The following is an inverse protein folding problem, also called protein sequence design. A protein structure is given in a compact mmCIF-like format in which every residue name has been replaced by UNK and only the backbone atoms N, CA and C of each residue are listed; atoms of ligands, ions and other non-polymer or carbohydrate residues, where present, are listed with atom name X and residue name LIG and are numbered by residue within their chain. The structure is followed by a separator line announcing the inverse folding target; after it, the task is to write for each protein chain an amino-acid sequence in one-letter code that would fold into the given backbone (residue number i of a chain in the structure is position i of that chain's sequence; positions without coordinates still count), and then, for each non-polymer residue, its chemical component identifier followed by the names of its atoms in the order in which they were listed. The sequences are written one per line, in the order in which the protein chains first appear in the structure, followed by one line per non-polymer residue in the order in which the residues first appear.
data_IF_571805066942
#
_entry.id   IF_571805066942
#
_cell.length_a   1.000
_cell.length_b   1.000
_cell.length_c   1.000
_cell.angle_alpha   90.00
_cell.angle_beta   90.00
_cell.angle_gamma   90.00
#
_symmetry.space_group_name_H-M   'P 1'
#
loop_
_entity.id
_entity.type
_entity.pdbx_description
1 polymer ?
#
# COMPACT_ATOMS: atom_id res chain seq x y z
N UNK A 1 24.08 20.32 4.97
CA UNK A 1 23.79 18.75 5.35
C UNK A 1 22.49 18.26 5.25
N UNK A 2 22.31 17.60 4.41
CA UNK A 2 21.11 17.05 4.18
C UNK A 2 20.47 15.83 4.59
N UNK A 3 20.07 15.63 5.83
CA UNK A 3 19.74 14.24 6.81
C UNK A 3 19.05 13.72 5.64
N UNK A 4 19.74 12.49 4.93
CA UNK A 4 19.02 11.75 4.38
C UNK A 4 18.16 10.60 5.18
N UNK A 5 16.89 11.37 5.41
CA UNK A 5 15.69 10.74 6.15
C UNK A 5 15.71 9.21 5.58
N UNK A 6 16.33 7.87 6.58
CA UNK A 6 16.21 6.97 5.92
C UNK A 6 14.95 6.10 5.48
N UNK A 7 15.08 6.19 4.46
CA UNK A 7 13.39 5.86 4.27
C UNK A 7 13.47 4.14 4.65
N UNK A 8 13.00 3.89 5.89
CA UNK A 8 13.09 2.31 6.70
C UNK A 8 12.09 1.69 5.27
N UNK A 9 12.33 0.92 4.61
CA UNK A 9 11.46 0.29 4.34
C UNK A 9 11.10 -0.81 4.70
N UNK A 10 10.00 -0.73 5.31
CA UNK A 10 8.65 -1.62 6.35
C UNK A 10 8.48 -2.87 4.94
N UNK A 11 8.34 -3.58 5.67
CA UNK A 11 7.45 -5.14 4.93
C UNK A 11 6.42 -5.28 5.94
N UNK A 12 5.07 -5.77 5.35
CA UNK A 12 3.70 -5.71 5.65
C UNK A 12 3.37 -6.96 5.38
N UNK A 13 2.67 -7.50 5.75
CA UNK A 13 2.00 -9.18 5.38
C UNK A 13 0.47 -8.81 5.61
N UNK A 14 -0.47 -9.03 4.70
CA UNK A 14 -1.49 -8.17 4.26
C UNK A 14 -2.52 -8.93 3.75
N UNK A 15 -3.69 -8.40 3.66
CA UNK A 15 -4.66 -9.13 2.42
C UNK A 15 -5.05 -7.96 2.03
N UNK A 16 -4.53 -7.49 0.68
CA UNK A 16 -4.94 -6.26 -0.36
C UNK A 16 -6.39 -6.45 -0.30
N UNK A 17 -7.17 -4.78 0.22
CA UNK A 17 -8.60 -4.94 0.01
C UNK A 17 -8.54 -3.45 -0.79
N UNK A 18 -9.99 -3.20 -1.59
CA UNK A 18 -10.14 -1.93 -1.98
C UNK A 18 -10.54 -1.17 -0.79
N UNK A 19 -10.07 0.43 -1.05
CA UNK A 19 -10.23 1.57 -0.21
C UNK A 19 -10.80 2.10 -0.73
N UNK A 20 -10.58 2.80 -2.10
CA UNK A 20 -11.43 3.56 -2.56
C UNK A 20 -12.19 3.41 -4.11
N UNK A 21 -13.43 3.15 -4.48
CA UNK A 21 -14.08 3.11 -5.40
C UNK A 21 -14.45 3.82 -6.48
N UNK A 22 -13.92 4.61 -8.05
CA UNK A 22 -14.87 5.59 -8.67
C UNK A 22 -16.36 5.38 -9.04
N UNK A 23 -17.22 6.20 -9.49
CA UNK A 23 -18.41 6.33 -10.10
C UNK A 23 -18.59 5.12 -11.27
N UNK A 24 -17.60 4.35 -11.20
CA UNK A 24 -17.53 2.65 -12.40
C UNK A 24 -17.67 2.00 -12.09
N UNK A 25 -17.17 1.72 -10.05
CA UNK A 25 -17.50 0.96 -9.41
C UNK A 25 -15.79 0.04 -9.72
N UNK A 26 -14.76 0.78 -10.56
CA UNK A 26 -13.43 0.59 -10.77
C UNK A 26 -12.91 0.79 -8.97
N UNK A 27 -12.13 -0.11 -8.67
CA UNK A 27 -11.09 0.37 -7.91
C UNK A 27 -10.04 1.17 -7.92
N UNK A 28 -9.81 2.44 -7.44
CA UNK A 28 -8.95 3.86 -7.91
C UNK A 28 -7.87 3.58 -6.73
N UNK A 29 -8.01 2.82 -5.50
CA UNK A 29 -7.33 3.13 -4.24
C UNK A 29 -7.34 1.66 -3.48
N UNK A 30 -6.03 0.93 -3.47
CA UNK A 30 -5.94 0.06 -2.45
C UNK A 30 -5.48 0.28 -1.24
N UNK A 31 -5.74 -0.86 -0.06
CA UNK A 31 -5.41 -0.74 1.00
C UNK A 31 -4.79 -1.84 1.55
N UNK A 32 -3.58 -2.05 2.00
CA UNK A 32 -3.01 -3.16 2.83
C UNK A 32 -3.62 -3.24 3.95
N UNK A 33 -4.58 -4.31 4.36
CA UNK A 33 -5.53 -4.80 5.54
C UNK A 33 -4.33 -6.22 6.30
N UNK A 34 -3.55 -5.10 7.21
CA UNK A 34 -2.90 -6.13 8.18
C UNK A 34 -3.44 -6.99 9.22
N UNK A 35 -2.92 -8.26 9.67
CA UNK A 35 -3.43 -9.22 10.79
C UNK A 35 -3.41 -7.66 12.20
N UNK A 36 -2.81 -6.99 12.23
CA UNK A 36 -2.45 -6.08 13.19
C UNK A 36 -3.82 -4.81 13.18
N UNK A 37 -4.81 -5.21 12.73
CA UNK A 37 -5.78 -4.10 12.15
C UNK A 37 -5.85 -2.80 11.65
N UNK A 38 -4.41 -2.96 11.15
CA UNK A 38 -4.06 -1.97 10.32
C UNK A 38 -4.11 -1.81 9.19
N UNK A 39 -4.43 -0.69 8.27
CA UNK A 39 -5.20 -0.30 7.24
C UNK A 39 -4.07 0.48 6.66
N UNK A 40 -3.58 0.09 5.67
CA UNK A 40 -2.09 0.92 5.14
C UNK A 40 -2.84 1.51 3.50
N UNK A 41 -2.57 2.47 3.09
CA UNK A 41 -3.37 3.06 2.10
C UNK A 41 -1.91 2.32 1.01
N UNK A 42 -2.12 1.89 -0.37
CA UNK A 42 -1.16 1.68 -1.19
C UNK A 42 -0.97 2.68 -1.91
N UNK A 43 0.11 3.75 -2.01
CA UNK A 43 0.26 4.66 -2.89
C UNK A 43 0.05 4.22 -4.56
N UNK A 44 -0.56 5.24 -5.05
CA UNK A 44 -0.76 4.31 -6.66
C UNK A 44 0.29 4.40 -7.79
N UNK A 45 1.48 3.83 -7.07
CA UNK A 45 2.47 3.73 -7.91
C UNK A 45 2.75 2.97 -8.84
N UNK A 46 3.50 2.47 -10.08
CA UNK A 46 3.22 1.32 -11.03
C UNK A 46 3.12 0.02 -10.14
N UNK A 47 3.74 -0.48 -9.50
CA UNK A 47 3.76 -1.36 -8.26
C UNK A 47 2.56 -1.70 -7.32
N UNK A 48 1.83 -0.46 -7.01
CA UNK A 48 0.76 -0.43 -6.42
C UNK A 48 -0.47 -0.61 -7.26
N UNK A 49 -0.39 -0.27 -8.56
CA UNK A 49 -1.31 -0.62 -9.72
C UNK A 49 -1.38 -1.85 -9.99
N UNK A 50 -0.80 -2.59 -9.42
CA UNK A 50 0.00 -4.08 -9.88
C UNK A 50 -0.61 -5.43 -8.84
N UNK A 51 -1.11 -4.41 -7.79
CA UNK A 51 -1.44 -4.94 -6.46
C UNK A 51 -2.78 -4.65 -6.71
N UNK A 52 -3.45 -3.93 -7.58
CA UNK A 52 -5.17 -4.03 -7.77
C UNK A 52 -5.69 -5.57 -8.51
N UNK A 53 -4.85 -5.96 -9.07
CA UNK A 53 -5.27 -7.27 -9.70
C UNK A 53 -5.18 -8.84 -8.80
N UNK A 54 -4.59 -8.45 -7.22
CA UNK A 54 -4.08 -9.54 -6.38
C UNK A 54 -5.45 -9.13 -5.18
N UNK A 55 -6.06 -8.18 -5.31
CA UNK A 55 -7.49 -7.60 -4.72
C UNK A 55 -7.87 -9.07 -3.80
N UNK A 56 -7.78 -9.19 -2.83
CA UNK A 56 -8.45 -10.31 -1.61
C UNK A 56 -7.52 -11.30 -1.56
N UNK A 57 -6.51 -11.26 -2.00
CA UNK A 57 -5.57 -12.11 -2.11
C UNK A 57 -4.63 -11.78 -0.54
N UNK A 58 -3.20 -12.38 0.31
CA UNK A 58 -2.83 -12.45 1.13
C UNK A 58 -1.44 -11.77 0.43
N UNK A 59 -1.00 -10.92 0.35
CA UNK A 59 0.84 -10.30 -0.01
C UNK A 59 1.78 -9.77 1.27
N UNK A 60 3.12 -10.19 0.93
CA UNK A 60 3.91 -9.29 1.59
C UNK A 60 4.40 -8.40 0.47
N UNK A 61 3.87 -6.87 1.41
CA UNK A 61 4.44 -5.83 0.59
C UNK A 61 5.45 -5.13 1.51
N UNK A 62 7.04 -4.86 0.29
CA UNK A 62 7.76 -4.13 1.31
C UNK A 62 8.03 -2.84 0.22
N UNK A 63 8.07 -2.24 1.44
CA UNK A 63 7.58 -0.67 1.00
C UNK A 63 8.44 0.61 1.68
N UNK A 64 8.18 1.51 1.43
CA UNK A 64 8.13 2.97 2.04
C UNK A 64 6.74 3.20 2.75
N UNK A 65 6.90 4.18 4.13
CA UNK A 65 5.90 4.42 4.62
C UNK A 65 5.72 6.28 4.64
N UNK A 66 5.21 6.71 3.90
CA UNK A 66 4.89 7.72 3.95
C UNK A 66 3.26 8.99 4.65
N UNK A 67 3.33 9.68 4.55
CA UNK A 67 1.97 10.47 4.52
C UNK A 67 1.57 11.63 3.53
N UNK A 68 0.27 11.39 3.25
CA UNK A 68 -0.33 11.83 2.32
C UNK A 68 -0.31 13.45 2.91
N UNK A 69 -1.00 14.46 2.13
CA UNK A 69 -1.46 15.97 2.41
C UNK A 69 -2.52 16.23 3.30
N UNK A 70 -3.08 14.60 3.47
CA UNK A 70 -4.06 14.90 4.05
C UNK A 70 -3.53 14.32 5.81
N UNK A 71 -2.63 13.79 5.76
CA UNK A 71 -1.85 12.88 6.76
C UNK A 71 -2.36 11.76 7.16
N UNK A 72 -2.60 11.39 5.99
CA UNK A 72 -3.23 9.73 5.81
C UNK A 72 -2.08 8.96 5.78
N UNK A 73 -1.67 7.79 6.55
CA UNK A 73 -0.64 7.08 6.46
C UNK A 73 -0.71 5.77 4.63
N UNK A 74 0.14 5.97 3.84
CA UNK A 74 0.43 5.58 2.99
C UNK A 74 1.47 5.04 2.60
N UNK A 75 1.60 3.73 2.04
CA UNK A 75 2.56 2.91 1.77
C UNK A 75 3.22 2.97 0.15
N UNK A 76 4.42 2.84 -0.03
CA UNK A 76 4.73 3.30 -1.73
C UNK A 76 5.64 2.08 -1.70
N UNK A 77 4.84 1.27 -2.16
CA UNK A 77 5.34 -0.22 -2.20
C UNK A 77 6.49 -0.24 -3.41
N UNK A 78 7.49 -0.97 -3.07
CA UNK A 78 8.66 -1.23 -3.93
C UNK A 78 8.42 -2.59 -4.21
N UNK A 79 8.54 -3.78 -3.45
CA UNK A 79 8.63 -4.87 -4.07
C UNK A 79 7.07 -5.48 -3.33
N UNK A 80 6.49 -6.56 -3.93
CA UNK A 80 5.37 -7.50 -3.27
C UNK A 80 5.98 -8.96 -3.42
N UNK A 81 5.10 -9.83 -2.60
CA UNK A 81 5.43 -11.30 -2.97
C UNK A 81 3.82 -11.57 -2.86
N UNK A 82 2.92 -12.54 -3.72
CA UNK A 82 1.95 -13.00 -3.65
C UNK A 82 1.87 -14.43 -2.95
N UNK A 83 1.46 -14.51 -1.78
CA UNK A 83 1.05 -16.20 -0.95
C UNK A 83 0.06 -17.00 -1.89
#
# INVERSE_FOLDING_TARGET
MALKKRVQSITLTGIVIPADWNDNHDVIVAALATADEKEYRIAGNRKGKELFAYLQRQVEATGALGEDEEGRVVITIRRYIVK
#
